data_IF_911957747303
#
_entry.id   IF_911957747303
#
_cell.length_a   1.000
_cell.length_b   1.000
_cell.length_c   1.000
_cell.angle_alpha   90.00
_cell.angle_beta   90.00
_cell.angle_gamma   90.00
#
_symmetry.space_group_name_H-M   'P 1'
#
loop_
_entity.id
_entity.type
_entity.pdbx_description
1 polymer ?
#
# COMPACT_ATOMS: atom_id res chain seq x y z
N UNK A 1 -50.71 47.60 -6.78
CA UNK A 1 -50.34 47.31 -8.32
C UNK A 1 -50.42 45.38 -8.68
N UNK A 2 -51.96 45.08 -9.02
CA UNK A 2 -51.68 43.91 -9.16
C UNK A 2 -51.77 43.32 -10.48
N UNK A 3 -50.61 42.18 -10.84
CA UNK A 3 -50.51 42.11 -12.72
C UNK A 3 -50.45 40.74 -12.63
N UNK A 4 -51.17 40.22 -13.98
CA UNK A 4 -51.38 38.89 -13.59
C UNK A 4 -50.43 37.98 -14.56
N UNK A 5 -49.95 38.90 -15.59
CA UNK A 5 -48.65 38.75 -16.20
C UNK A 5 -48.07 40.32 -16.62
N UNK A 6 -46.72 39.82 -16.37
CA UNK A 6 -45.56 40.81 -16.41
C UNK A 6 -44.38 40.59 -17.61
N UNK A 7 -44.72 41.41 -18.66
CA UNK A 7 -43.53 40.61 -19.68
C UNK A 7 -42.85 41.85 -19.82
N UNK A 8 -41.44 41.82 -19.68
CA UNK A 8 -40.09 42.73 -20.06
C UNK A 8 -39.81 42.66 -20.77
N UNK A 9 -39.23 43.72 -22.31
CA UNK A 9 -38.69 43.00 -23.45
C UNK A 9 -36.92 43.18 -23.19
N UNK A 10 -36.91 43.91 -22.32
CA UNK A 10 -35.19 44.56 -21.98
C UNK A 10 -34.96 44.09 -20.42
N UNK A 11 -34.51 44.92 -19.66
CA UNK A 11 -34.18 44.54 -18.15
C UNK A 11 -35.34 45.22 -17.20
N UNK A 12 -34.86 44.46 -16.02
CA UNK A 12 -36.28 44.57 -14.85
C UNK A 12 -35.01 44.92 -14.01
N UNK A 13 -35.37 45.94 -13.44
CA UNK A 13 -34.43 46.67 -12.31
C UNK A 13 -34.96 46.96 -11.16
N UNK A 14 -35.59 45.64 -10.16
CA UNK A 14 -35.33 46.24 -8.65
C UNK A 14 -34.83 46.75 -7.81
N UNK A 15 -34.94 47.66 -7.26
CA UNK A 15 -33.92 48.49 -5.82
C UNK A 15 -34.04 47.44 -4.53
N UNK A 16 -35.32 46.93 -4.51
CA UNK A 16 -35.51 46.03 -2.86
C UNK A 16 -35.44 44.64 -3.52
N UNK A 17 -36.34 44.11 -2.98
CA UNK A 17 -36.11 42.47 -2.64
C UNK A 17 -37.62 42.06 -3.42
N UNK A 18 -37.12 41.11 -4.38
CA UNK A 18 -38.01 40.12 -5.03
C UNK A 18 -37.75 38.78 -3.90
N UNK A 19 -39.87 38.32 -4.05
CA UNK A 19 -40.00 37.51 -3.51
C UNK A 19 -41.03 36.77 -5.12
N UNK A 20 -40.16 35.59 -4.89
CA UNK A 20 -41.16 34.43 -5.90
C UNK A 20 -41.86 33.24 -4.81
N UNK A 21 -43.61 33.23 -4.79
CA UNK A 21 -43.68 32.58 -4.48
C UNK A 21 -44.27 31.06 -4.84
N UNK A 22 -43.63 31.01 -6.53
CA UNK A 22 -43.08 29.37 -7.43
C UNK A 22 -42.32 29.66 -7.91
N UNK A 23 -41.58 28.97 -8.83
CA UNK A 23 -40.71 28.90 -9.74
C UNK A 23 -39.87 30.03 -10.11
N UNK A 24 -38.42 30.11 -10.10
CA UNK A 24 -38.10 30.96 -10.46
C UNK A 24 -36.93 30.23 -11.71
N UNK A 25 -37.57 30.44 -13.66
CA UNK A 25 -36.82 30.30 -14.77
C UNK A 25 -36.08 30.53 -14.86
N UNK A 26 -34.77 30.36 -14.95
CA UNK A 26 -33.86 31.51 -15.91
C UNK A 26 -33.13 30.24 -17.16
N UNK A 27 -33.34 30.75 -17.91
CA UNK A 27 -32.81 30.20 -19.39
C UNK A 27 -31.30 30.33 -19.48
N UNK A 28 -30.79 31.65 -19.20
CA UNK A 28 -29.34 32.00 -19.62
C UNK A 28 -28.13 31.86 -17.80
N UNK A 29 -27.59 32.74 -17.43
CA UNK A 29 -26.47 33.01 -16.13
C UNK A 29 -27.27 33.18 -15.46
N UNK A 30 -27.54 33.10 -13.75
CA UNK A 30 -27.61 33.68 -12.71
C UNK A 30 -27.02 33.95 -12.41
N UNK A 31 -26.35 35.44 -12.13
CA UNK A 31 -25.23 35.75 -12.00
C UNK A 31 -25.80 36.29 -10.21
N UNK A 32 -24.93 36.09 -9.47
CA UNK A 32 -25.09 37.03 -7.71
C UNK A 32 -23.90 37.69 -7.62
N UNK A 33 -23.55 38.64 -7.09
CA UNK A 33 -22.37 39.28 -6.89
C UNK A 33 -22.42 39.42 -5.04
N UNK A 34 -23.08 38.44 -4.17
CA UNK A 34 -23.18 38.15 -2.81
C UNK A 34 -23.39 36.65 -2.76
N UNK A 35 -23.01 36.39 -1.73
CA UNK A 35 -23.35 34.84 -1.39
C UNK A 35 -25.04 34.58 -1.64
N UNK A 36 -25.23 33.42 -2.01
CA UNK A 36 -26.95 32.51 -2.44
C UNK A 36 -26.79 31.42 -1.75
N UNK A 37 -27.88 31.94 -0.88
CA UNK A 37 -28.44 30.73 -0.07
C UNK A 37 -29.48 30.03 -0.34
N UNK A 38 -29.15 28.51 0.07
CA UNK A 38 -30.10 27.38 -0.53
C UNK A 38 -31.07 26.50 0.57
N UNK A 39 -31.99 26.78 1.00
CA UNK A 39 -32.26 26.35 2.43
C UNK A 39 -32.69 24.64 2.00
N UNK A 40 -33.05 24.36 1.29
CA UNK A 40 -33.81 23.65 0.91
C UNK A 40 -32.73 22.18 0.23
N UNK A 41 -31.64 22.58 -0.21
CA UNK A 41 -30.39 22.09 -0.86
C UNK A 41 -30.01 22.65 -2.18
N UNK A 42 -29.31 22.30 -3.22
CA UNK A 42 -28.93 22.12 -4.06
C UNK A 42 -28.73 20.89 -5.24
N UNK A 43 -29.01 21.08 -6.40
CA UNK A 43 -29.38 19.79 -7.07
C UNK A 43 -28.60 20.74 -8.20
N UNK A 44 -27.66 19.83 -9.39
CA UNK A 44 -27.15 20.25 -10.36
C UNK A 44 -27.27 19.05 -11.26
N UNK A 45 -28.39 18.68 -12.64
CA UNK A 45 -28.07 17.86 -13.04
C UNK A 45 -27.22 17.69 -14.57
N UNK A 46 -26.05 18.33 -14.46
CA UNK A 46 -25.31 18.33 -15.67
C UNK A 46 -23.68 18.93 -14.36
N UNK A 47 -22.47 18.55 -15.19
CA UNK A 47 -21.03 18.97 -14.74
C UNK A 47 -21.25 20.24 -13.78
N UNK A 48 -20.77 20.55 -12.74
CA UNK A 48 -20.60 21.71 -11.84
C UNK A 48 -19.25 22.09 -11.54
N UNK A 49 -18.89 23.28 -11.65
CA UNK A 49 -17.65 23.66 -11.15
C UNK A 49 -17.32 24.71 -10.37
N UNK A 50 -16.76 24.74 -9.10
CA UNK A 50 -16.45 25.54 -7.98
C UNK A 50 -15.25 25.98 -8.27
N UNK A 51 -15.11 27.37 -8.55
CA UNK A 51 -13.78 27.90 -9.11
C UNK A 51 -13.64 29.65 -8.08
N UNK A 52 -12.23 29.26 -7.35
CA UNK A 52 -11.93 30.50 -7.20
C UNK A 52 -10.34 31.18 -7.77
N UNK A 53 -10.37 32.09 -7.40
CA UNK A 53 -8.42 32.90 -7.88
C UNK A 53 -7.61 32.89 -6.66
N UNK A 54 -8.10 32.35 -6.06
CA UNK A 54 -7.47 32.48 -4.59
C UNK A 54 -6.76 31.16 -4.28
N UNK A 55 -6.34 31.24 -2.40
CA UNK A 55 -6.37 29.91 -1.98
C UNK A 55 -7.27 29.67 -0.80
N UNK A 56 -8.18 30.33 -0.83
CA UNK A 56 -9.65 30.05 0.02
C UNK A 56 -10.21 28.98 -0.04
N UNK A 57 -10.52 27.67 0.94
CA UNK A 57 -11.22 26.54 0.82
C UNK A 57 -13.00 26.33 -0.16
N UNK A 58 -12.55 25.82 -1.37
CA UNK A 58 -13.43 25.76 -2.20
C UNK A 58 -15.04 25.45 -1.60
N UNK A 59 -14.51 24.18 -1.02
CA UNK A 59 -15.72 23.11 -0.53
C UNK A 59 -15.63 22.97 0.84
N UNK A 60 -16.56 23.58 1.85
CA UNK A 60 -16.64 22.74 2.96
C UNK A 60 -18.18 22.02 3.60
N UNK A 61 -17.89 21.03 3.74
CA UNK A 61 -19.08 19.91 4.25
C UNK A 61 -19.09 20.16 5.47
N UNK A 62 -20.21 20.30 6.48
CA UNK A 62 -20.47 20.47 7.79
C UNK A 62 -21.69 20.39 8.69
N UNK A 63 -21.12 19.14 9.40
CA UNK A 63 -22.71 18.45 10.24
C UNK A 63 -22.48 19.26 11.71
N UNK A 64 -23.52 19.67 11.85
CA UNK A 64 -23.72 20.25 13.46
C UNK A 64 -24.55 19.44 14.04
N UNK A 65 -24.68 17.97 14.08
CA UNK A 65 -25.08 17.30 14.61
C UNK A 65 -24.85 16.83 15.89
N UNK A 66 -25.02 16.69 16.84
CA UNK A 66 -24.09 16.11 18.32
C UNK A 66 -24.39 14.98 18.88
N UNK A 67 -25.09 13.67 18.42
CA UNK A 67 -25.12 12.47 18.31
C UNK A 67 -24.03 11.50 17.77
N UNK A 68 -23.84 10.00 18.05
CA UNK A 68 -22.61 9.59 17.66
C UNK A 68 -22.73 8.61 16.19
N UNK A 69 -23.74 9.38 15.43
CA UNK A 69 -23.87 9.12 14.34
C UNK A 69 -22.95 9.58 13.25
N UNK A 70 -23.04 9.24 11.91
CA UNK A 70 -21.79 9.77 10.74
C UNK A 70 -22.14 11.24 10.84
N UNK A 71 -21.00 11.90 10.56
CA UNK A 71 -20.84 13.13 10.54
C UNK A 71 -21.05 13.68 8.88
N UNK A 72 -21.10 14.58 8.19
CA UNK A 72 -20.79 15.18 6.79
C UNK A 72 -20.51 13.68 6.09
N UNK A 73 -21.40 13.52 5.00
CA UNK A 73 -20.86 12.19 4.20
C UNK A 73 -21.21 12.64 2.44
N UNK A 74 -20.33 12.39 1.87
CA UNK A 74 -19.49 12.99 0.67
C UNK A 74 -20.07 11.37 0.26
N UNK A 75 -21.30 10.91 -1.11
CA UNK A 75 -21.49 9.97 -1.79
C UNK A 75 -21.15 10.17 -3.08
N UNK A 76 -20.08 8.86 -3.63
CA UNK A 76 -19.67 9.00 -5.18
C UNK A 76 -20.47 8.17 -5.05
N UNK A 77 -21.73 7.98 -5.91
CA UNK A 77 -22.53 7.30 -6.28
C UNK A 77 -22.71 6.81 -7.76
N UNK A 78 -22.20 5.61 -8.39
CA UNK A 78 -22.70 5.29 -9.72
C UNK A 78 -23.78 4.72 -10.01
N UNK A 79 -24.93 5.40 -10.35
CA UNK A 79 -26.27 4.62 -10.66
C UNK A 79 -26.00 3.82 -11.85
N UNK A 80 -25.70 2.62 -12.34
CA UNK A 80 -25.44 1.73 -13.16
C UNK A 80 -26.31 1.30 -13.97
N UNK A 81 -27.38 0.93 -14.86
CA UNK A 81 -28.32 0.33 -15.15
C UNK A 81 -27.85 -1.12 -15.38
N UNK A 82 -26.62 -1.50 -15.45
CA UNK A 82 -25.52 -2.77 -15.71
C UNK A 82 -24.03 -2.31 -15.28
N UNK A 83 -24.08 -2.93 -14.17
CA UNK A 83 -23.05 -2.86 -13.76
C UNK A 83 -22.24 -4.38 -13.40
N UNK A 84 -21.05 -4.03 -13.42
CA UNK A 84 -20.64 -5.57 -13.92
C UNK A 84 -18.99 -5.30 -13.19
N UNK A 85 -18.19 -6.37 -12.68
CA UNK A 85 -16.98 -6.72 -12.00
C UNK A 85 -16.39 -5.83 -12.78
N UNK A 86 -15.16 -5.35 -11.57
CA UNK A 86 -13.84 -4.50 -12.27
C UNK A 86 -15.05 -2.92 -12.99
N UNK A 87 -15.87 -2.55 -12.51
CA UNK A 87 -16.88 -1.33 -12.75
C UNK A 87 -15.68 -0.48 -12.07
N UNK A 88 -15.79 0.82 -11.93
CA UNK A 88 -15.09 1.74 -11.54
C UNK A 88 -16.19 2.92 -10.98
N UNK A 89 -16.08 2.66 -9.55
CA UNK A 89 -17.39 3.44 -9.02
C UNK A 89 -17.52 4.78 -9.26
N UNK A 90 -16.34 5.83 -8.74
CA UNK A 90 -15.43 7.23 -8.07
C UNK A 90 -14.01 6.93 -8.18
N UNK A 91 -13.93 8.43 -8.54
CA UNK A 91 -12.25 8.49 -8.31
C UNK A 91 -12.25 9.97 -7.54
N UNK A 92 -11.38 10.19 -6.45
CA UNK A 92 -11.18 11.78 -6.53
C UNK A 92 -9.53 11.75 -6.82
N UNK A 93 -9.23 12.57 -7.75
CA UNK A 93 -8.34 12.92 -8.28
C UNK A 93 -7.51 14.32 -7.83
N UNK A 94 -6.50 13.93 -8.05
CA UNK A 94 -5.36 15.24 -7.99
C UNK A 94 -4.90 15.52 -8.72
N UNK A 95 -5.07 16.47 -9.58
CA UNK A 95 -4.55 17.34 -11.13
C UNK A 95 -3.85 18.64 -11.15
N UNK A 96 -2.28 18.49 -11.99
CA UNK A 96 -1.81 19.68 -11.66
C UNK A 96 -1.46 19.87 -13.34
N UNK A 97 -1.08 21.29 -13.77
CA UNK A 97 -0.36 20.94 -14.83
C UNK A 97 1.14 20.68 -14.75
N UNK A 98 2.01 20.00 -15.82
CA UNK A 98 3.12 19.81 -16.06
C UNK A 98 4.03 20.92 -16.56
N UNK A 99 5.19 21.02 -17.18
CA UNK A 99 6.05 21.63 -17.87
C UNK A 99 5.81 21.92 -19.49
N UNK A 100 4.73 20.97 -20.12
CA UNK A 100 4.16 21.24 -20.84
C UNK A 100 2.98 22.43 -21.04
N UNK A 101 2.23 22.49 -19.88
CA UNK A 101 0.99 23.29 -19.49
C UNK A 101 -0.51 21.82 -19.79
N UNK A 102 0.05 20.61 -19.70
CA UNK A 102 -1.14 19.42 -20.07
C UNK A 102 -1.79 19.05 -18.60
N UNK A 103 -2.46 19.09 -18.30
CA UNK A 103 -3.37 18.60 -17.42
C UNK A 103 -3.38 17.02 -17.17
N UNK A 104 -2.53 16.71 -15.79
CA UNK A 104 -2.10 15.70 -15.61
C UNK A 104 -2.77 15.12 -13.84
N UNK A 105 -3.50 13.67 -13.92
CA UNK A 105 -3.32 13.07 -12.69
C UNK A 105 -2.39 12.49 -12.11
N UNK A 106 -1.85 13.44 -11.09
CA UNK A 106 -0.88 12.57 -10.66
C UNK A 106 -1.12 12.13 -9.35
N UNK A 107 -2.66 11.97 -9.24
CA UNK A 107 -2.83 10.72 -7.75
C UNK A 107 -4.38 10.69 -8.07
N UNK A 108 -4.69 9.61 -7.46
CA UNK A 108 -6.14 9.05 -7.39
C UNK A 108 -6.26 8.24 -6.17
N UNK A 109 -7.54 8.19 -5.84
CA UNK A 109 -8.30 7.21 -5.03
C UNK A 109 -9.43 6.81 -5.75
N UNK A 110 -9.22 5.70 -5.83
CA UNK A 110 -10.54 4.97 -7.21
C UNK A 110 -10.95 3.50 -6.06
N UNK A 111 -12.86 4.24 -6.28
CA UNK A 111 -13.44 2.62 -5.81
C UNK A 111 -13.52 1.91 -6.65
N UNK A 112 -13.29 0.70 -6.79
CA UNK A 112 -14.24 -0.62 -7.99
C UNK A 112 -14.77 -1.77 -7.49
N UNK A 113 -15.63 -1.88 -8.54
CA UNK A 113 -16.56 -3.30 -7.79
C UNK A 113 -15.67 -4.28 -8.40
N UNK A 114 -15.70 -5.41 -7.09
CA UNK A 114 -14.95 -6.28 -7.17
C UNK A 114 -15.78 -7.27 -7.90
N UNK A 115 -16.76 -8.17 -7.22
CA UNK A 115 -18.34 -8.39 -7.45
C UNK A 115 -19.44 -7.88 -7.52
N UNK A 116 -20.40 -7.90 -8.28
CA UNK A 116 -21.68 -7.25 -7.83
C UNK A 116 -22.76 -8.15 -8.19
N UNK A 117 -22.46 -9.40 -7.48
CA UNK A 117 -23.74 -10.61 -7.47
C UNK A 117 -24.39 -10.26 -6.45
N UNK A 118 -25.24 -10.06 -6.00
CA UNK A 118 -26.17 -10.08 -5.42
C UNK A 118 -26.45 -10.91 -4.42
N UNK A 119 -26.17 -10.56 -2.95
CA UNK A 119 -25.58 -11.28 -1.63
C UNK A 119 -24.28 -11.79 -1.54
N UNK A 120 -23.36 -11.02 -2.52
CA UNK A 120 -22.45 -11.59 -2.35
C UNK A 120 -20.86 -10.52 -2.91
N UNK A 121 -21.63 -9.26 -2.57
CA UNK A 121 -21.27 -7.87 -3.27
C UNK A 121 -19.48 -7.73 -2.73
N UNK A 122 -18.79 -7.60 -3.12
CA UNK A 122 -16.99 -7.02 -3.08
C UNK A 122 -16.72 -5.87 -4.07
N UNK A 123 -16.22 -5.28 -2.64
CA UNK A 123 -15.23 -3.35 -3.10
C UNK A 123 -13.67 -3.61 -3.16
N UNK A 124 -13.12 -3.01 -3.68
CA UNK A 124 -11.72 -2.43 -3.63
C UNK A 124 -11.97 -1.33 -3.86
N UNK A 125 -10.40 -0.85 -3.09
CA UNK A 125 -9.88 0.69 -2.78
C UNK A 125 -8.45 0.36 -3.50
N UNK A 126 -8.25 1.70 -4.12
CA UNK A 126 -6.60 1.46 -5.27
C UNK A 126 -6.20 3.25 -4.86
N UNK A 127 -5.00 2.83 -4.67
CA UNK A 127 -4.44 4.91 -4.42
C UNK A 127 -3.39 4.13 -5.13
N UNK A 128 -3.17 5.15 -6.68
CA UNK A 128 -2.02 5.25 -7.50
C UNK A 128 -1.50 6.93 -6.99
N UNK A 129 -0.54 6.86 -7.82
CA UNK A 129 0.21 7.97 -7.64
C UNK A 129 0.93 7.29 -9.40
N UNK A 130 1.40 9.35 -9.87
CA UNK A 130 2.15 9.28 -11.40
C UNK A 130 3.56 8.85 -11.10
N UNK A 131 4.35 7.73 -11.61
CA UNK A 131 5.39 7.55 -11.83
C UNK A 131 6.09 7.36 -13.04
N UNK A 132 7.09 8.47 -13.54
CA UNK A 132 7.45 7.80 -15.01
C UNK A 132 6.28 7.84 -15.93
N UNK A 133 5.66 8.85 -15.98
CA UNK A 133 4.14 9.06 -16.81
C UNK A 133 3.42 7.85 -16.63
N UNK A 134 3.43 7.23 -15.96
CA UNK A 134 2.36 6.12 -15.84
C UNK A 134 1.77 5.92 -14.22
N UNK A 135 0.37 5.79 -13.89
CA UNK A 135 0.01 5.36 -12.83
C UNK A 135 -0.07 4.40 -12.27
N UNK A 136 0.64 4.27 -10.65
CA UNK A 136 0.88 2.21 -10.32
C UNK A 136 0.04 2.93 -9.30
N UNK A 137 -0.45 1.80 -9.13
CA UNK A 137 -1.22 1.45 -7.27
C UNK A 137 -0.23 1.30 -6.21
N UNK A 138 0.12 1.84 -5.66
CA UNK A 138 0.63 2.35 -4.45
C UNK A 138 0.05 1.29 -3.29
N UNK A 139 -1.12 1.40 -3.15
CA UNK A 139 -2.08 0.40 -2.34
C UNK A 139 -3.17 -0.23 -2.98
N UNK A 140 -3.54 -1.65 -2.65
CA UNK A 140 -4.53 -2.02 -3.19
C UNK A 140 -5.32 -2.87 -2.41
N UNK A 141 -6.55 -2.60 -1.63
CA UNK A 141 -7.46 -3.09 -0.33
C UNK A 141 -8.11 -3.86 -1.35
N UNK A 142 -8.59 -5.10 -1.16
CA UNK A 142 -9.38 -6.14 -1.75
C UNK A 142 -10.40 -6.97 -0.95
N UNK A 143 -10.92 -8.19 -1.04
CA UNK A 143 -11.48 -9.10 0.04
C UNK A 143 -10.63 -9.82 0.36
N UNK A 144 -9.34 -10.40 0.05
CA UNK A 144 -8.58 -11.16 0.55
C UNK A 144 -7.06 -10.55 0.85
N UNK A 145 -6.45 -9.36 0.19
CA UNK A 145 -5.29 -8.97 0.47
C UNK A 145 -5.12 -7.58 0.60
N UNK A 146 -4.66 -6.75 1.39
CA UNK A 146 -3.94 -5.50 1.40
C UNK A 146 -2.81 -5.62 0.40
N UNK A 147 -2.88 -5.21 -0.67
CA UNK A 147 -1.43 -5.29 -1.58
C UNK A 147 -0.80 -3.82 -1.33
N UNK A 148 0.54 -3.10 -1.02
CA UNK A 148 1.82 -2.48 -1.36
C UNK A 148 2.46 -2.60 -2.63
N UNK A 149 2.76 -1.78 -3.51
CA UNK A 149 3.27 -2.10 -4.40
C UNK A 149 2.38 -3.17 -5.79
N UNK A 150 1.50 -2.89 -5.49
CA UNK A 150 0.41 -3.52 -6.36
C UNK A 150 1.27 -3.94 -8.12
N UNK A 151 1.85 -3.60 -8.25
CA UNK A 151 2.15 -3.30 -10.14
C UNK A 151 3.80 -3.97 -10.15
N UNK A 152 4.41 -4.61 -8.89
CA UNK A 152 5.33 -5.07 -9.00
C UNK A 152 6.50 -3.94 -9.33
N UNK A 153 6.44 -2.69 -9.16
CA UNK A 153 7.31 -1.69 -9.47
C UNK A 153 8.74 -1.55 -8.91
N UNK A 154 9.86 -0.71 -8.56
CA UNK A 154 11.38 -0.86 -8.05
C UNK A 154 10.89 0.65 -7.28
N UNK A 155 9.58 0.05 -6.13
CA UNK A 155 9.24 1.28 -5.11
C UNK A 155 9.34 0.63 -3.87
N UNK A 156 10.32 0.75 -2.81
CA UNK A 156 10.63 0.04 -1.45
C UNK A 156 9.10 0.76 -0.32
N UNK A 157 8.67 -0.68 0.21
CA UNK A 157 8.21 -0.41 1.39
C UNK A 157 8.97 -0.44 2.82
N UNK A 158 8.57 1.43 3.58
CA UNK A 158 9.56 1.24 4.64
C UNK A 158 8.72 1.72 5.96
N UNK A 159 8.74 1.49 6.93
CA UNK A 159 8.59 1.93 8.31
C UNK A 159 9.66 2.44 9.14
N UNK A 160 9.52 3.75 9.45
CA UNK A 160 10.41 4.58 10.11
C UNK A 160 10.14 4.34 11.88
N UNK A 161 10.92 4.63 12.57
CA UNK A 161 10.89 4.94 13.76
C UNK A 161 11.37 6.23 14.42
N UNK A 162 11.26 7.22 15.38
CA UNK A 162 12.00 8.20 16.09
C UNK A 162 13.17 8.26 15.49
N UNK A 163 13.89 6.78 15.89
CA UNK A 163 15.00 7.26 15.84
C UNK A 163 15.82 6.46 14.16
N UNK A 164 15.24 5.69 13.84
CA UNK A 164 15.37 4.52 12.90
C UNK A 164 14.82 5.04 11.70
N UNK A 165 15.48 5.52 10.43
CA UNK A 165 14.62 5.49 9.33
C UNK A 165 14.39 3.87 8.50
N UNK A 166 15.05 3.01 8.92
CA UNK A 166 14.37 2.06 8.13
C UNK A 166 14.23 0.70 9.55
N UNK A 167 13.53 0.99 10.24
CA UNK A 167 12.75 0.06 11.27
C UNK A 167 12.51 -1.29 10.11
N UNK A 168 11.58 -1.85 9.27
CA UNK A 168 11.52 -2.50 8.41
C UNK A 168 11.86 -1.95 7.53
N UNK A 169 12.44 -2.80 6.14
CA UNK A 169 12.88 -2.33 4.84
C UNK A 169 12.68 -3.13 4.09
N UNK A 170 11.13 -3.26 3.31
CA UNK A 170 11.48 -4.16 1.78
C UNK A 170 12.17 -3.63 0.53
N UNK A 171 12.97 -3.62 0.28
CA UNK A 171 13.78 -2.86 -1.17
C UNK A 171 13.23 -3.95 -2.20
N UNK A 172 12.76 -2.88 -3.00
CA UNK A 172 11.62 -3.60 -4.50
C UNK A 172 13.03 -3.74 -5.52
N UNK A 173 14.13 -3.70 -5.07
CA UNK A 173 15.16 -3.15 -6.61
C UNK A 173 15.87 -4.59 -6.01
N UNK A 174 16.11 -5.20 -4.89
CA UNK A 174 17.23 -5.94 -4.64
C UNK A 174 16.45 -7.13 -3.53
N UNK A 175 15.07 -7.52 -3.87
CA UNK A 175 13.92 -8.41 -3.60
C UNK A 175 14.22 -8.87 -2.06
N UNK A 176 14.78 -7.94 -1.29
CA UNK A 176 15.25 -7.85 -0.05
C UNK A 176 14.13 -7.12 1.33
N UNK A 177 14.23 -7.90 2.42
CA UNK A 177 13.81 -7.43 3.49
C UNK A 177 14.79 -7.09 4.80
N UNK A 178 14.95 -5.97 5.56
CA UNK A 178 15.92 -5.57 6.06
C UNK A 178 15.19 -4.90 7.64
N UNK A 179 16.08 -5.52 8.62
CA UNK A 179 15.49 -4.50 9.72
C UNK A 179 16.44 -3.93 10.46
N UNK A 180 16.26 -2.86 10.69
CA UNK A 180 17.17 -1.82 11.06
C UNK A 180 18.23 -1.10 10.50
N UNK A 181 18.34 -1.58 9.06
CA UNK A 181 19.43 -1.04 8.28
C UNK A 181 18.65 -0.89 6.65
N UNK A 182 19.28 -0.31 6.01
CA UNK A 182 18.76 0.15 4.42
C UNK A 182 19.62 -0.36 3.38
N UNK A 183 20.19 -0.98 3.68
CA UNK A 183 21.42 -1.24 2.39
C UNK A 183 22.08 -2.49 2.90
N UNK A 184 22.18 -3.46 1.72
CA UNK A 184 22.48 -4.33 1.23
C UNK A 184 24.44 -4.93 1.92
N UNK A 185 24.40 -5.66 3.39
CA UNK A 185 25.85 -5.89 3.52
C UNK A 185 26.00 -7.08 3.63
N UNK A 186 27.07 -7.26 3.13
CA UNK A 186 27.30 -8.94 2.22
C UNK A 186 28.47 -9.39 3.26
N UNK A 187 27.46 -10.08 4.26
CA UNK A 187 28.10 -10.80 5.64
C UNK A 187 28.68 -12.23 5.59
N UNK A 188 29.33 -12.60 4.21
CA UNK A 188 29.23 -14.47 3.89
C UNK A 188 30.92 -14.40 3.33
N UNK A 189 31.93 -14.96 3.76
CA UNK A 189 32.97 -15.44 3.01
C UNK A 189 32.51 -15.90 1.59
N UNK A 190 31.56 -16.58 1.41
CA UNK A 190 31.02 -17.22 -0.26
C UNK A 190 30.33 -15.75 -0.88
N UNK A 191 30.19 -15.31 -0.41
CA UNK A 191 29.38 -14.33 -1.31
C UNK A 191 28.14 -14.43 -1.60
N UNK A 192 26.86 -15.47 -0.92
CA UNK A 192 26.01 -15.35 -0.66
C UNK A 192 25.10 -14.10 -0.20
N UNK A 193 23.90 -13.73 -0.98
CA UNK A 193 23.44 -12.69 -0.71
C UNK A 193 21.86 -13.64 0.30
N UNK A 194 21.81 -12.61 1.81
CA UNK A 194 20.94 -13.04 2.55
C UNK A 194 19.83 -11.85 2.25
N UNK A 195 18.30 -12.68 2.34
CA UNK A 195 16.92 -12.06 1.63
C UNK A 195 17.01 -11.48 2.90
N UNK A 196 16.76 -12.00 3.81
CA UNK A 196 16.52 -11.17 5.50
C UNK A 196 18.23 -10.87 6.45
N UNK A 197 18.28 -9.29 6.22
CA UNK A 197 19.02 -9.23 7.26
C UNK A 197 18.59 -8.40 8.57
N UNK A 198 19.51 -8.58 9.91
CA UNK A 198 18.73 -7.94 10.91
C UNK A 198 19.89 -7.18 11.63
N UNK A 199 20.22 -6.17 11.90
CA UNK A 199 21.60 -5.35 12.02
C UNK A 199 21.15 -4.59 13.46
N UNK A 200 21.75 -4.16 14.65
CA UNK A 200 21.84 -2.98 15.20
C UNK A 200 22.87 -2.93 15.79
N UNK A 201 23.00 -1.23 15.91
CA UNK A 201 24.22 -0.60 16.32
C UNK A 201 24.08 -0.40 18.03
N UNK A 202 25.08 -0.30 19.00
CA UNK A 202 25.26 0.01 20.08
C UNK A 202 24.99 -0.99 21.19
N UNK A 203 24.91 -0.34 22.40
CA UNK A 203 24.76 -1.88 23.70
C UNK A 203 23.14 -2.29 23.62
N UNK A 204 22.16 -1.52 22.93
CA UNK A 204 20.91 -1.99 23.21
C UNK A 204 19.69 -1.33 21.96
N UNK A 205 19.30 -1.37 21.07
CA UNK A 205 18.43 -3.16 21.23
C UNK A 205 19.93 -3.76 20.34
N UNK A 206 19.41 -4.96 20.89
CA UNK A 206 20.69 -6.20 20.21
C UNK A 206 19.67 -7.03 19.15
N UNK A 207 20.62 -7.17 17.96
CA UNK A 207 20.04 -7.79 16.87
C UNK A 207 19.87 -9.38 17.64
N UNK A 208 18.53 -9.51 17.32
CA UNK A 208 18.20 -11.28 18.00
C UNK A 208 17.06 -11.68 17.18
N UNK A 209 16.95 -12.84 17.00
CA UNK A 209 15.29 -13.71 16.81
C UNK A 209 15.02 -14.02 18.33
N UNK A 210 13.90 -14.24 19.17
CA UNK A 210 12.87 -14.49 19.98
C UNK A 210 12.33 -15.42 19.01
N UNK A 211 12.21 -17.21 19.91
CA UNK A 211 10.90 -18.10 19.48
C UNK A 211 10.61 -18.61 20.74
N UNK A 212 9.27 -18.21 21.19
CA UNK A 212 8.87 -18.96 22.76
C UNK A 212 7.59 -19.27 22.62
N UNK A 213 7.24 -20.75 22.72
CA UNK A 213 5.89 -21.44 22.64
C UNK A 213 5.65 -21.20 23.79
N UNK A 214 4.54 -21.28 24.12
CA UNK A 214 4.15 -21.03 25.73
C UNK A 214 2.55 -22.39 25.01
N UNK A 215 2.56 -23.78 25.75
CA UNK A 215 1.78 -24.63 25.54
C UNK A 215 1.72 -25.98 26.43
N UNK A 216 0.48 -26.24 26.81
CA UNK A 216 1.16 -27.63 27.82
C UNK A 216 0.59 -28.87 27.54
N UNK A 217 1.72 -29.01 26.51
CA UNK A 217 1.89 -29.93 25.46
C UNK A 217 3.43 -30.20 25.58
N UNK A 218 4.13 -31.61 24.74
CA UNK A 218 5.61 -31.63 24.60
C UNK A 218 5.89 -31.09 22.89
N UNK A 219 5.07 -30.45 22.33
CA UNK A 219 6.03 -29.80 21.53
C UNK A 219 6.32 -28.40 21.27
N UNK A 220 7.04 -27.89 20.47
CA UNK A 220 7.74 -26.80 20.58
C UNK A 220 8.06 -26.43 18.92
N UNK A 221 7.97 -24.70 18.88
CA UNK A 221 8.44 -24.45 17.77
C UNK A 221 9.81 -24.48 17.24
N UNK A 222 9.83 -25.29 16.39
CA UNK A 222 11.00 -25.59 15.40
C UNK A 222 11.67 -24.79 14.24
N UNK A 223 12.99 -24.05 14.45
CA UNK A 223 14.14 -23.60 13.54
C UNK A 223 14.46 -24.57 12.56
N UNK A 224 13.69 -24.65 11.05
CA UNK A 224 13.48 -25.51 9.81
C UNK A 224 14.88 -24.87 8.91
N UNK A 225 15.82 -25.69 8.72
CA UNK A 225 16.78 -25.38 7.65
C UNK A 225 16.07 -26.88 6.46
N UNK A 226 15.65 -26.38 5.74
CA UNK A 226 15.28 -27.00 4.43
C UNK A 226 16.17 -26.74 2.89
N UNK A 227 16.12 -27.99 2.17
CA UNK A 227 16.98 -27.94 0.97
C UNK A 227 16.32 -28.81 -0.08
N UNK A 228 15.56 -28.44 -1.32
CA UNK A 228 15.31 -29.42 -2.43
C UNK A 228 16.51 -29.00 -3.41
N UNK A 229 16.85 -30.04 -4.51
CA UNK A 229 17.83 -29.85 -5.26
C UNK A 229 16.64 -29.16 -6.76
N UNK A 230 15.56 -28.61 -6.42
CA UNK A 230 14.87 -28.22 -7.91
C UNK A 230 15.08 -26.94 -7.65
N UNK A 231 14.84 -25.89 -9.06
CA UNK A 231 15.50 -24.52 -9.24
C UNK A 231 14.23 -23.71 -9.12
N UNK A 232 13.02 -24.63 -8.42
CA UNK A 232 11.13 -23.69 -8.36
C UNK A 232 11.07 -23.83 -7.16
N UNK A 233 10.51 -22.55 -6.59
CA UNK A 233 9.62 -22.85 -5.42
C UNK A 233 8.84 -23.90 -5.56
N UNK A 234 8.87 -24.34 -4.05
CA UNK A 234 7.81 -25.69 -4.28
C UNK A 234 8.02 -26.88 -4.10
N UNK A 235 9.37 -26.73 -5.18
CA UNK A 235 10.15 -27.98 -5.19
C UNK A 235 10.36 -29.29 -4.71
N UNK A 236 10.01 -30.33 -4.87
CA UNK A 236 10.39 -31.87 -4.07
C UNK A 236 11.49 -32.37 -4.79
N UNK A 237 12.42 -31.82 -5.04
CA UNK A 237 13.25 -32.72 -6.05
C UNK A 237 14.28 -33.15 -4.76
N UNK A 238 14.84 -34.79 -4.91
CA UNK A 238 15.23 -35.12 -3.47
C UNK A 238 16.78 -34.70 -3.82
N UNK A 239 17.39 -34.85 -2.80
CA UNK A 239 18.79 -34.25 -2.31
C UNK A 239 19.75 -35.38 -2.12
N UNK A 240 21.08 -35.61 -2.34
CA UNK A 240 21.81 -36.58 -2.43
C UNK A 240 22.90 -36.96 -1.62
N UNK A 241 23.54 -37.65 -1.48
CA UNK A 241 24.65 -37.85 -0.49
C UNK A 241 25.70 -37.14 -0.46
N UNK A 242 26.34 -36.18 0.63
CA UNK A 242 26.99 -35.01 0.89
C UNK A 242 26.29 -33.65 0.65
N UNK A 243 24.67 -33.32 0.35
CA UNK A 243 24.37 -32.49 0.13
C UNK A 243 24.07 -31.82 1.76
N UNK A 244 24.39 -30.51 1.59
CA UNK A 244 24.11 -29.60 2.88
C UNK A 244 23.24 -29.06 3.22
N UNK A 245 22.02 -29.39 4.18
CA UNK A 245 20.34 -29.44 4.06
C UNK A 245 20.62 -28.27 5.02
N UNK A 246 21.05 -27.51 5.84
CA UNK A 246 20.85 -26.41 6.67
C UNK A 246 22.95 -26.05 7.37
N UNK A 247 22.71 -24.73 7.47
CA UNK A 247 24.00 -24.11 8.30
C UNK A 247 23.61 -23.54 9.23
N UNK A 248 24.79 -22.95 10.24
CA UNK A 248 24.58 -22.35 11.46
C UNK A 248 26.36 -21.67 11.63
N UNK A 249 26.35 -20.53 11.11
CA UNK A 249 27.92 -19.79 11.31
C UNK A 249 27.93 -18.80 11.99
N UNK A 250 29.00 -18.98 12.64
CA UNK A 250 29.72 -18.27 13.55
C UNK A 250 30.85 -17.04 13.20
N UNK A 251 30.31 -16.42 12.45
CA UNK A 251 31.73 -14.92 12.07
C UNK A 251 31.86 -14.01 13.03
N UNK A 252 33.20 -13.69 12.56
CA UNK A 252 33.72 -12.40 13.11
C UNK A 252 34.07 -11.58 11.96
N UNK A 253 34.48 -10.08 12.68
CA UNK A 253 34.42 -8.87 11.54
C UNK A 253 36.10 -8.87 11.60
N UNK A 254 36.84 -9.21 10.37
CA UNK A 254 38.32 -9.22 10.41
C UNK A 254 39.19 -7.85 10.11
N UNK A 255 38.09 -6.67 9.95
CA UNK A 255 38.27 -5.32 9.54
C UNK A 255 38.25 -5.10 8.21
N UNK A 256 38.13 -5.97 7.43
CA UNK A 256 37.43 -6.06 5.83
C UNK A 256 36.03 -6.88 5.94
N UNK A 257 35.78 -7.63 6.23
CA UNK A 257 34.56 -8.79 6.29
C UNK A 257 34.50 -9.27 7.42
N UNK A 258 33.56 -10.28 7.47
CA UNK A 258 33.05 -11.37 8.05
C UNK A 258 33.55 -12.50 7.95
N UNK A 259 34.47 -13.05 8.74
CA UNK A 259 34.88 -14.83 8.20
C UNK A 259 34.60 -15.21 9.15
N UNK A 260 34.32 -17.02 8.61
CA UNK A 260 33.75 -17.93 9.40
C UNK A 260 34.85 -18.83 10.66
N UNK A 261 34.28 -18.39 11.68
CA UNK A 261 35.56 -19.00 12.94
C UNK A 261 34.82 -20.21 13.27
N UNK A 262 33.75 -20.66 13.02
CA UNK A 262 32.71 -21.84 13.63
C UNK A 262 31.94 -21.66 13.06
N UNK A 263 31.03 -23.71 12.61
CA UNK A 263 30.22 -23.68 11.51
C UNK A 263 29.68 -25.33 12.12
N UNK A 264 28.11 -25.05 12.04
CA UNK A 264 27.49 -26.27 12.43
C UNK A 264 26.47 -26.58 11.25
N UNK A 265 26.87 -27.69 10.38
CA UNK A 265 25.98 -28.38 9.53
C UNK A 265 25.36 -29.86 9.21
N UNK A 266 23.88 -29.52 9.38
CA UNK A 266 23.16 -30.47 8.79
C UNK A 266 23.60 -30.98 7.58
N UNK A 267 23.91 -32.25 7.67
CA UNK A 267 24.35 -33.02 5.70
C UNK A 267 23.34 -34.24 5.77
N UNK A 268 23.47 -34.81 4.30
CA UNK A 268 22.84 -36.07 4.16
C UNK A 268 24.35 -36.62 4.04
N UNK A 269 24.31 -38.00 4.42
CA UNK A 269 25.37 -39.23 4.97
C UNK A 269 24.55 -40.31 4.01
N UNK A 270 24.64 -40.55 3.09
CA UNK A 270 24.40 -41.89 2.27
C UNK A 270 23.25 -41.44 1.22
N UNK A 271 22.30 -42.73 1.02
CA UNK A 271 21.51 -42.38 -0.08
C UNK A 271 19.95 -42.17 0.32
N UNK A 272 19.86 -40.90 0.59
CA UNK A 272 18.13 -40.60 0.76
C UNK A 272 17.37 -41.42 0.01
N UNK A 273 15.89 -41.78 0.28
CA UNK A 273 14.95 -42.18 -0.15
C UNK A 273 13.52 -41.74 0.34
N UNK A 274 12.48 -42.23 0.05
CA UNK A 274 10.87 -41.83 0.00
C UNK A 274 11.07 -42.54 1.62
N UNK A 275 10.59 -40.97 2.25
CA UNK A 275 10.24 -41.49 3.97
C UNK A 275 11.52 -41.74 4.60
N UNK A 276 13.16 -41.67 4.06
CA UNK A 276 14.15 -41.82 4.50
C UNK A 276 15.48 -40.59 4.40
N UNK A 277 16.19 -40.24 4.80
CA UNK A 277 16.75 -38.93 5.10
C UNK A 277 17.49 -39.27 5.81
N UNK A 278 18.86 -40.21 5.78
CA UNK A 278 20.34 -40.40 6.37
C UNK A 278 21.21 -39.06 6.50
N UNK A 279 21.36 -38.78 7.48
CA UNK A 279 22.18 -37.39 8.06
C UNK A 279 23.16 -37.26 9.19
N UNK A 280 24.02 -36.91 8.84
CA UNK A 280 25.06 -36.53 10.31
C UNK A 280 24.90 -34.85 10.90
N UNK A 281 25.37 -34.34 11.36
CA UNK A 281 25.66 -33.09 11.91
C UNK A 281 27.53 -32.97 12.00
N UNK A 282 28.06 -31.44 11.22
CA UNK A 282 29.64 -31.92 11.25
C UNK A 282 29.55 -30.51 12.39
N UNK A 283 30.84 -30.21 13.02
CA UNK A 283 31.00 -29.57 13.76
C UNK A 283 32.29 -28.72 13.48
N UNK A 284 32.47 -27.79 12.91
CA UNK A 284 33.52 -27.41 12.48
C UNK A 284 34.21 -26.23 13.00
N UNK A 285 35.64 -25.49 12.88
CA UNK A 285 36.32 -24.45 13.49
C UNK A 285 37.33 -24.09 12.47
N UNK A 286 38.07 -22.96 12.88
CA UNK A 286 38.77 -22.16 12.06
C UNK A 286 39.77 -22.21 12.65
N UNK A 287 41.48 -22.64 11.98
CA UNK A 287 42.44 -22.80 12.88
C UNK A 287 42.94 -21.43 12.71
N UNK A 288 44.21 -21.12 13.46
CA UNK A 288 45.00 -19.82 13.68
C UNK A 288 45.61 -19.48 12.21
N UNK A 289 45.46 -18.87 10.83
CA UNK A 289 46.53 -18.80 9.89
C UNK A 289 45.49 -19.38 8.98
N UNK A 290 44.34 -19.97 9.05
CA UNK A 290 44.15 -20.89 8.12
C UNK A 290 42.84 -19.40 7.04
N UNK A 291 43.05 -19.90 5.57
CA UNK A 291 42.25 -19.20 4.95
C UNK A 291 41.30 -19.46 4.10
#
# INVERSE_FOLDING_TARGET
LSVVDLKVQDDLTVTDDVSIGGILGVTGVLTTTAATVFNGGFAANDGSTISTADNTTQLTLISTDADASVGPVLDLYRNSASPADNDIMGNINYKAENSAGEIITYVNLIGVLGDVTDGTEDGQLRIQTMTAGSNVNRISVDTTETVINDNSKDLDFRVESNNLANMLFVDAAEDKVFIGHGTTHQYDAFGAEIIMQIEAAGTAPYAGIGMVQNSNDTDVGPLIFGKSRGTSLGSTTIVQDGDVLGRIEFQGMDGGDLETGASIFGMVDGTPGSGDMPGRLVFNTTADGAN
#
